data_IF_168917605765
#
_entry.id   IF_168917605765
#
_cell.length_a   1.000
_cell.length_b   1.000
_cell.length_c   1.000
_cell.angle_alpha   90.00
_cell.angle_beta   90.00
_cell.angle_gamma   90.00
#
_symmetry.space_group_name_H-M   'P 1'
#
loop_
_entity.id
_entity.type
_entity.pdbx_description
1 polymer ?
#
# COMPACT_ATOMS: atom_id res chain seq x y z
N UNK A 1 -9.48 -8.13 12.69
CA UNK A 1 -10.52 -9.21 12.80
C UNK A 1 -11.61 -8.32 13.67
N UNK A 2 -11.08 -7.27 14.30
CA UNK A 2 -12.06 -6.67 15.93
C UNK A 2 -12.97 -5.68 14.99
N UNK A 3 -12.05 -4.71 13.87
CA UNK A 3 -12.67 -3.77 13.12
C UNK A 3 -13.46 -4.19 12.28
N UNK A 4 -13.94 -5.35 12.07
CA UNK A 4 -14.54 -6.07 10.33
C UNK A 4 -15.78 -6.72 11.16
N UNK A 5 -15.43 -7.36 12.99
CA UNK A 5 -16.85 -7.88 13.14
C UNK A 5 -17.52 -6.36 13.73
N UNK A 6 -16.88 -5.22 14.19
CA UNK A 6 -17.86 -4.19 14.68
C UNK A 6 -18.37 -3.68 12.98
N UNK A 7 -17.88 -3.80 11.91
CA UNK A 7 -18.26 -3.08 10.93
C UNK A 7 -19.42 -4.04 10.52
N UNK A 8 -19.90 -5.52 11.21
CA UNK A 8 -20.78 -5.90 10.82
C UNK A 8 -22.41 -5.32 11.12
N UNK A 9 -22.26 -4.38 11.90
CA UNK A 9 -23.59 -3.67 12.36
C UNK A 9 -23.25 -2.23 11.66
N UNK A 10 -22.63 -1.68 10.72
CA UNK A 10 -22.06 -0.41 9.75
C UNK A 10 -22.24 -0.53 8.19
N UNK A 11 -22.94 -1.83 7.81
CA UNK A 11 -22.88 -1.83 6.29
C UNK A 11 -24.22 -1.11 5.90
N UNK A 12 -23.99 0.40 6.15
CA UNK A 12 -25.57 0.96 6.00
C UNK A 12 -25.78 1.67 4.66
N UNK A 13 -26.66 1.83 4.27
CA UNK A 13 -26.99 2.64 3.13
C UNK A 13 -27.31 4.14 3.34
N UNK A 14 -27.68 5.19 2.48
CA UNK A 14 -27.85 6.06 2.87
C UNK A 14 -29.72 6.40 2.03
N UNK A 15 -30.81 6.94 2.79
CA UNK A 15 -31.92 7.45 2.38
C UNK A 15 -31.91 8.49 2.05
N UNK A 16 -32.48 9.13 0.61
CA UNK A 16 -32.35 10.55 0.33
C UNK A 16 -33.43 11.29 -0.15
N UNK A 17 -33.31 12.24 -0.41
CA UNK A 17 -34.85 13.17 -0.81
C UNK A 17 -35.47 12.26 -2.02
N UNK A 18 -36.82 12.17 -2.60
CA UNK A 18 -37.01 11.82 -4.13
C UNK A 18 -37.68 13.66 -4.35
N UNK A 19 -37.04 13.61 -5.25
CA UNK A 19 -38.08 14.57 -6.58
C UNK A 19 -39.49 14.55 -6.82
N UNK A 20 -39.92 13.54 -6.72
CA UNK A 20 -41.11 12.73 -6.95
C UNK A 20 -41.93 12.98 -5.35
N UNK A 21 -42.77 13.31 -5.22
CA UNK A 21 -44.07 12.71 -4.64
C UNK A 21 -44.46 11.58 -3.74
N UNK A 22 -44.68 11.04 -2.84
CA UNK A 22 -45.24 9.92 -2.61
C UNK A 22 -43.71 8.79 -2.71
N UNK A 23 -42.52 9.32 -3.09
CA UNK A 23 -41.58 8.42 -3.53
C UNK A 23 -40.33 7.93 -1.96
N UNK A 24 -39.81 7.33 -2.41
CA UNK A 24 -38.73 7.13 -1.80
C UNK A 24 -37.19 6.63 -2.21
N UNK A 25 -35.67 7.02 -2.50
CA UNK A 25 -34.83 7.01 -2.69
C UNK A 25 -33.99 6.69 -1.30
N UNK A 26 -33.26 5.30 -1.54
CA UNK A 26 -32.40 5.00 -0.86
C UNK A 26 -31.34 4.11 -1.44
N UNK A 27 -29.99 4.43 -1.14
CA UNK A 27 -28.82 3.05 -1.52
C UNK A 27 -28.78 1.99 -0.79
N UNK A 28 -28.67 0.56 -1.35
CA UNK A 28 -28.50 -0.89 -0.37
C UNK A 28 -26.83 -1.57 -1.01
N UNK A 29 -26.03 -1.82 -0.01
CA UNK A 29 -25.23 -2.52 -0.13
C UNK A 29 -25.53 -4.32 -0.73
N UNK A 30 -24.76 -4.99 -1.62
CA UNK A 30 -25.48 -6.50 -1.68
C UNK A 30 -23.86 -7.05 -1.78
N UNK A 31 -23.71 -8.23 -1.48
CA UNK A 31 -22.82 -9.00 -1.27
C UNK A 31 -22.02 -9.20 -3.36
N UNK A 32 -20.57 -9.15 -3.76
CA UNK A 32 -20.33 -9.69 -4.97
C UNK A 32 -20.33 -10.96 -5.49
N UNK A 33 -20.31 -11.49 -4.43
CA UNK A 33 -19.98 -13.49 -4.48
C UNK A 33 -18.75 -13.53 -4.59
N UNK A 34 -17.73 -13.87 -5.59
CA UNK A 34 -16.23 -14.57 -5.40
C UNK A 34 -15.45 -13.21 -5.47
N UNK A 35 -14.48 -12.73 -4.38
CA UNK A 35 -13.45 -12.49 -4.25
C UNK A 35 -12.48 -13.08 -4.13
N UNK A 36 -11.76 -12.51 -5.44
CA UNK A 36 -10.06 -12.61 -5.35
C UNK A 36 -9.05 -11.98 -4.93
N UNK A 37 -8.33 -12.57 -3.99
CA UNK A 37 -6.88 -11.57 -3.36
C UNK A 37 -5.99 -12.74 -3.84
N UNK A 38 -5.13 -11.70 -4.49
CA UNK A 38 -3.40 -12.36 -4.72
C UNK A 38 -2.39 -11.01 -3.60
N UNK A 39 -1.90 -11.79 -3.04
CA UNK A 39 -0.94 -11.01 -2.05
C UNK A 39 0.58 -11.45 -2.00
N UNK A 40 1.26 -10.28 -1.79
CA UNK A 40 3.03 -10.26 -1.79
C UNK A 40 3.47 -10.99 -0.75
N UNK A 41 4.75 -11.28 -0.76
CA UNK A 41 5.47 -11.63 -0.06
C UNK A 41 5.75 -11.32 1.23
N UNK A 42 5.89 -9.91 1.49
CA UNK A 42 6.22 -8.82 2.77
C UNK A 42 5.75 -9.35 3.82
N UNK A 43 4.49 -8.94 3.00
CA UNK A 43 3.23 -8.83 4.49
C UNK A 43 2.41 -10.27 4.51
N UNK A 44 2.65 -11.59 4.34
CA UNK A 44 1.64 -12.78 3.65
C UNK A 44 0.59 -13.22 4.35
N UNK A 45 0.25 -12.47 6.17
CA UNK A 45 -0.85 -12.63 6.59
C UNK A 45 -1.35 -10.93 6.84
N UNK A 46 -0.57 -10.26 7.22
CA UNK A 46 -1.71 -8.75 7.23
C UNK A 46 -2.40 -8.28 6.35
N UNK A 47 -1.75 -8.46 4.86
CA UNK A 47 -2.42 -7.39 4.07
C UNK A 47 -3.62 -8.64 3.19
N UNK A 48 -3.45 -9.94 3.19
CA UNK A 48 -4.50 -10.43 2.91
C UNK A 48 -5.87 -10.26 4.18
N UNK A 49 -5.19 -10.50 5.07
CA UNK A 49 -6.62 -10.36 6.46
C UNK A 49 -7.24 -8.94 6.62
N UNK A 50 -6.75 -7.52 5.81
CA UNK A 50 -7.32 -6.66 5.25
C UNK A 50 -8.56 -6.62 4.17
N UNK A 51 -7.94 -7.37 3.65
CA UNK A 51 -8.97 -7.84 2.46
C UNK A 51 -9.86 -9.02 2.74
N UNK A 52 -9.79 -10.30 3.31
CA UNK A 52 -10.75 -11.04 3.20
C UNK A 52 -11.66 -10.80 4.82
N UNK A 53 -11.07 -10.13 5.59
CA UNK A 53 -11.85 -9.47 6.67
C UNK A 53 -13.27 -8.72 6.06
N UNK A 54 -12.62 -7.76 5.27
CA UNK A 54 -13.69 -7.16 4.70
C UNK A 54 -14.54 -8.03 3.82
N UNK A 55 -14.22 -8.69 2.93
CA UNK A 55 -14.67 -9.65 2.49
C UNK A 55 -15.76 -10.55 2.61
N UNK A 56 -15.67 -10.97 4.21
CA UNK A 56 -16.43 -12.12 4.54
C UNK A 56 -17.35 -11.23 5.37
N UNK A 57 -17.15 -10.14 5.82
CA UNK A 57 -18.11 -9.32 6.85
C UNK A 57 -19.28 -8.69 5.56
N UNK A 58 -18.98 -8.48 4.10
CA UNK A 58 -19.37 -7.88 3.01
C UNK A 58 -20.54 -9.65 2.91
N UNK A 59 -20.12 -10.52 3.38
CA UNK A 59 -21.23 -11.65 2.76
C UNK A 59 -20.35 -12.82 1.50
N UNK A 60 -19.39 -12.21 1.24
CA UNK A 60 -18.77 -12.55 -0.23
C UNK A 60 -17.92 -14.16 0.66
N UNK A 61 -17.35 -14.68 -0.58
CA UNK A 61 -16.57 -15.90 -0.72
C UNK A 61 -14.95 -15.29 -0.87
N UNK A 62 -14.09 -16.08 -0.47
CA UNK A 62 -12.34 -15.43 -0.96
C UNK A 62 -11.29 -16.96 -1.45
N UNK A 63 -11.23 -16.14 -2.76
CA UNK A 63 -10.21 -17.24 -3.22
C UNK A 63 -8.88 -16.88 -3.02
N UNK A 64 -8.22 -16.99 -2.93
CA UNK A 64 -6.69 -16.52 -2.01
C UNK A 64 -5.31 -16.80 -3.04
N UNK A 65 -4.69 -16.42 -3.98
CA UNK A 65 -3.28 -16.57 -4.42
C UNK A 65 -2.15 -16.07 -3.63
N UNK A 66 -1.26 -16.39 -2.60
CA UNK A 66 -0.60 -15.73 -2.14
C UNK A 66 0.77 -15.62 -2.67
N UNK A 67 2.30 -15.40 -2.23
CA UNK A 67 3.10 -15.02 -3.12
C UNK A 67 3.45 -17.07 -3.08
N UNK A 68 4.34 -17.23 -3.85
CA UNK A 68 4.93 -18.12 -4.04
C UNK A 68 6.39 -18.59 -2.95
N UNK A 69 6.56 -16.92 -2.77
CA UNK A 69 7.90 -16.97 -1.93
C UNK A 69 7.53 -17.34 -0.43
N UNK A 70 6.31 -17.10 0.10
CA UNK A 70 5.69 -17.45 1.12
C UNK A 70 4.38 -18.50 1.31
N UNK A 71 4.79 -19.53 0.99
CA UNK A 71 3.62 -20.24 0.82
C UNK A 71 2.97 -21.06 1.90
N UNK A 72 3.92 -21.23 3.02
CA UNK A 72 3.41 -21.57 4.43
C UNK A 72 2.82 -21.08 5.12
N UNK A 73 2.80 -19.65 4.86
CA UNK A 73 2.02 -18.68 5.86
C UNK A 73 0.45 -19.14 5.13
N UNK A 74 0.38 -19.63 4.23
CA UNK A 74 -1.08 -19.52 3.70
C UNK A 74 -1.63 -20.41 3.92
N UNK A 75 -0.69 -21.23 4.08
CA UNK A 75 -1.22 -23.09 4.32
C UNK A 75 -1.95 -23.22 5.94
N UNK A 76 -1.03 -22.08 6.75
CA UNK A 76 -1.10 -21.89 8.29
C UNK A 76 -2.27 -21.43 8.36
N UNK A 77 -2.52 -20.17 7.64
CA UNK A 77 -3.69 -19.71 7.97
C UNK A 77 -5.09 -20.55 7.59
N UNK A 78 -4.83 -20.93 6.18
CA UNK A 78 -5.98 -22.04 5.65
C UNK A 78 -6.32 -23.24 6.73
N UNK A 79 -5.57 -23.81 7.56
CA UNK A 79 -5.66 -24.61 8.35
C UNK A 79 -6.62 -24.08 9.63
N UNK A 80 -6.60 -22.87 9.81
CA UNK A 80 -6.70 -22.44 11.53
C UNK A 80 -8.31 -21.90 10.98
N UNK A 81 -8.42 -21.87 9.67
CA UNK A 81 -9.98 -20.82 9.18
C UNK A 81 -10.63 -22.32 8.92
N UNK A 82 -10.15 -23.34 8.11
CA UNK A 82 -10.68 -24.71 8.22
C UNK A 82 -11.04 -25.05 9.49
N UNK A 83 -10.60 -25.13 10.76
CA UNK A 83 -11.02 -26.03 11.44
C UNK A 83 -12.20 -24.86 12.44
N UNK A 84 -12.08 -23.94 11.90
CA UNK A 84 -13.05 -22.55 12.70
C UNK A 84 -14.20 -22.63 11.93
N UNK A 85 -14.35 -22.88 10.52
CA UNK A 85 -15.51 -23.28 9.21
C UNK A 85 -16.00 -25.06 10.19
N UNK A 86 -15.38 -25.92 10.31
CA UNK A 86 -15.91 -27.07 10.37
C UNK A 86 -16.55 -26.72 11.82
N UNK A 87 -16.08 -26.23 13.24
CA UNK A 87 -16.58 -26.09 14.66
C UNK A 87 -17.74 -25.47 14.21
N UNK A 88 -18.20 -24.32 13.41
CA UNK A 88 -19.29 -23.41 13.33
C UNK A 88 -20.05 -24.13 12.26
N UNK A 89 -20.15 -25.17 11.82
CA UNK A 89 -20.32 -25.75 10.37
C UNK A 89 -20.79 -24.60 9.21
N UNK A 90 -19.63 -23.95 8.76
CA UNK A 90 -19.79 -23.40 7.94
C UNK A 90 -18.99 -24.18 6.64
N UNK A 91 -19.51 -23.75 5.39
CA UNK A 91 -18.78 -24.36 4.16
C UNK A 91 -17.80 -23.85 3.82
N UNK A 92 -16.86 -24.81 3.64
CA UNK A 92 -15.23 -24.70 3.28
C UNK A 92 -14.81 -23.70 2.62
N UNK A 93 -16.11 -23.73 1.19
CA UNK A 93 -15.58 -22.61 0.12
C UNK A 93 -16.11 -21.34 0.20
N UNK A 94 -16.32 -21.17 1.50
CA UNK A 94 -15.87 -19.67 1.89
C UNK A 94 -14.72 -19.27 2.30
N UNK A 95 -14.04 -19.95 2.28
CA UNK A 95 -12.19 -19.43 2.07
C UNK A 95 -11.48 -20.98 1.32
N UNK A 96 -10.54 -20.21 0.61
CA UNK A 96 -10.45 -21.56 -0.45
C UNK A 96 -8.69 -20.58 -1.00
N UNK A 97 -7.20 -22.02 -0.93
CA UNK A 97 -6.02 -21.00 -1.21
C UNK A 97 -5.79 -21.80 -2.44
N UNK A 98 -5.11 -20.74 -3.23
CA UNK A 98 -4.49 -21.68 -4.90
C UNK A 98 -2.95 -21.08 -4.38
N UNK A 99 -2.45 -21.97 -4.07
CA UNK A 99 -0.91 -22.39 -4.09
C UNK A 99 -0.68 -22.27 -6.00
N UNK A 100 0.81 -20.89 -5.85
CA UNK A 100 1.05 -21.39 -7.68
C UNK A 100 1.65 -20.33 -7.69
N UNK A 101 2.38 -20.30 -9.11
CA UNK A 101 2.82 -18.89 -9.40
C UNK A 101 2.10 -17.98 -10.43
N UNK A 102 2.74 -17.40 -11.57
CA UNK A 102 1.97 -16.24 -12.16
C UNK A 102 1.14 -16.66 -12.85
N UNK A 103 1.04 -17.75 -13.12
CA UNK A 103 0.07 -18.15 -14.14
C UNK A 103 -1.82 -18.47 -13.09
N UNK A 104 -1.42 -18.71 -12.32
CA UNK A 104 -2.80 -18.63 -11.60
C UNK A 104 -3.14 -17.40 -11.15
N UNK A 105 -2.57 -16.31 -10.76
CA UNK A 105 -2.70 -14.87 -10.58
C UNK A 105 -3.17 -14.75 -12.48
N UNK A 106 -3.23 -15.22 -12.96
CA UNK A 106 -4.03 -14.70 -14.36
C UNK A 106 -4.76 -15.42 -14.84
N UNK A 107 -4.81 -16.38 -14.26
CA UNK A 107 -6.49 -17.71 -14.35
C UNK A 107 -7.49 -16.62 -13.87
N UNK A 108 -7.15 -16.41 -12.47
CA UNK A 108 -8.16 -15.68 -11.66
C UNK A 108 -8.20 -14.26 -12.26
N UNK A 109 -7.55 -13.96 -12.98
CA UNK A 109 -7.79 -12.21 -13.29
C UNK A 109 -8.69 -12.80 -14.71
N UNK A 110 -8.39 -13.64 -15.34
CA UNK A 110 -9.55 -13.73 -16.43
C UNK A 110 -10.82 -14.63 -16.32
N UNK A 111 -10.97 -15.32 -15.17
CA UNK A 111 -12.32 -15.56 -14.54
C UNK A 111 -13.27 -14.40 -14.46
N UNK A 112 -14.17 -14.78 -15.01
CA UNK A 112 -15.74 -14.17 -15.36
C UNK A 112 -16.61 -13.90 -13.56
N UNK A 113 -16.75 -15.50 -12.79
CA UNK A 113 -16.96 -15.70 -11.71
C UNK A 113 -16.69 -14.93 -10.44
N UNK A 114 -14.96 -14.76 -10.55
CA UNK A 114 -14.01 -13.23 -10.06
C UNK A 114 -15.32 -12.20 -10.14
N UNK A 115 -15.91 -11.25 -8.72
CA UNK A 115 -16.13 -10.26 -9.49
C UNK A 115 -15.19 -9.37 -8.88
N UNK A 116 -14.46 -9.52 -7.81
CA UNK A 116 -13.63 -8.37 -7.89
C UNK A 116 -12.34 -9.14 -7.69
N UNK A 117 -11.03 -8.55 -8.15
CA UNK A 117 -9.87 -8.87 -7.80
C UNK A 117 -8.94 -7.96 -7.16
N UNK A 118 -8.58 -8.07 -5.73
CA UNK A 118 -7.73 -7.54 -5.03
C UNK A 118 -6.47 -7.75 -5.20
N UNK A 119 -5.12 -7.33 -5.90
CA UNK A 119 -3.73 -7.66 -6.06
C UNK A 119 -2.79 -6.36 -5.05
N UNK A 120 -2.01 -7.06 -4.72
CA UNK A 120 -1.17 -6.73 -4.05
C UNK A 120 0.68 -7.18 -4.44
N UNK A 121 0.74 -6.02 -5.27
CA UNK A 121 2.26 -6.93 -5.49
C UNK A 121 3.03 -5.29 -6.62
N UNK A 122 3.65 -5.58 -7.35
CA UNK A 122 4.96 -5.02 -8.14
C UNK A 122 3.69 -4.24 -9.55
N UNK A 123 3.75 -2.67 -9.58
CA UNK A 123 3.26 -1.98 -10.79
C UNK A 123 3.04 -3.25 -12.44
N UNK A 124 4.42 -3.91 -12.13
CA UNK A 124 4.23 -4.34 -13.43
C UNK A 124 2.96 -5.82 -13.51
N UNK A 125 2.87 -6.60 -12.69
CA UNK A 125 1.87 -7.34 -12.15
C UNK A 125 0.92 -6.63 -12.28
N UNK A 126 0.68 -5.93 -11.89
CA UNK A 126 -0.53 -4.46 -11.51
C UNK A 126 -0.92 -4.71 -12.73
N UNK A 127 -0.34 -3.60 -13.82
CA UNK A 127 -0.97 -3.58 -14.90
C UNK A 127 -1.09 -4.75 -16.05
N UNK A 128 -0.67 -5.92 -15.68
CA UNK A 128 -1.24 -7.18 -16.10
C UNK A 128 -2.41 -7.41 -15.54
N UNK A 129 -2.39 -7.34 -14.22
CA UNK A 129 -3.67 -7.87 -13.47
C UNK A 129 -5.22 -6.81 -14.02
N UNK A 130 -4.82 -5.55 -13.82
CA UNK A 130 -5.85 -4.02 -14.53
C UNK A 130 -6.27 -4.54 -15.95
N UNK A 131 -5.30 -5.02 -16.84
CA UNK A 131 -5.34 -5.33 -18.49
C UNK A 131 -6.34 -6.49 -18.85
N UNK A 132 -6.27 -7.50 -18.30
CA UNK A 132 -7.04 -8.73 -18.05
C UNK A 132 -8.42 -8.42 -17.42
N UNK A 133 -8.47 -7.71 -16.27
CA UNK A 133 -9.99 -7.32 -15.46
C UNK A 133 -10.73 -6.88 -16.49
N UNK A 134 -9.95 -5.64 -16.88
CA UNK A 134 -10.48 -4.33 -17.69
C UNK A 134 -11.20 -5.68 -18.88
N UNK A 135 -10.64 -6.05 -20.18
CA UNK A 135 -11.07 -7.05 -20.74
C UNK A 135 -12.37 -8.28 -20.41
N UNK A 136 -12.59 -7.99 -19.35
CA UNK A 136 -13.91 -8.88 -18.88
C UNK A 136 -14.96 -7.79 -18.23
N UNK A 137 -14.29 -6.56 -18.38
CA UNK A 137 -15.30 -5.22 -17.50
C UNK A 137 -15.23 -5.71 -16.15
N UNK A 138 -14.30 -6.70 -15.28
CA UNK A 138 -14.40 -6.84 -14.44
C UNK A 138 -13.71 -5.31 -12.76
N UNK A 139 -14.12 -5.85 -12.03
CA UNK A 139 -13.53 -4.81 -10.97
C UNK A 139 -12.32 -5.55 -10.28
N UNK A 140 -10.71 -4.27 -9.91
CA UNK A 140 -9.65 -4.90 -9.57
C UNK A 140 -9.47 -3.16 -8.65
N UNK A 141 -9.20 -3.88 -7.49
CA UNK A 141 -8.45 -3.39 -6.14
C UNK A 141 -6.57 -3.56 -6.29
N UNK A 142 -6.09 -2.50 -6.63
CA UNK A 142 -4.78 -2.43 -7.06
C UNK A 142 -4.07 -1.75 -5.51
N UNK A 143 -3.17 -2.52 -5.15
CA UNK A 143 -2.24 -1.81 -4.45
C UNK A 143 -0.61 -2.30 -4.37
N UNK A 144 -0.07 -1.45 -5.69
CA UNK A 144 1.04 -1.41 -6.11
C UNK A 144 2.11 -0.90 -4.95
N UNK A 145 3.54 -0.62 -5.91
CA UNK A 145 4.58 0.06 -5.17
C UNK A 145 4.87 1.54 -4.51
N UNK A 146 5.61 1.99 -4.13
CA UNK A 146 5.71 2.83 -3.62
C UNK A 146 7.08 3.92 -3.69
N UNK A 147 7.21 4.45 -3.93
CA UNK A 147 8.49 5.40 -3.94
C UNK A 147 8.69 6.95 -3.26
N UNK A 148 8.53 5.92 -1.52
CA UNK A 148 7.91 7.70 -0.61
C UNK A 148 9.00 8.41 -0.41
N UNK A 149 8.76 9.85 0.01
CA UNK A 149 9.23 10.75 0.58
C UNK A 149 8.85 11.22 1.76
N UNK A 150 10.20 11.62 2.37
CA UNK A 150 9.84 12.47 3.67
C UNK A 150 10.33 14.08 3.62
N UNK A 151 9.64 14.73 3.49
CA UNK A 151 10.21 16.47 3.79
C UNK A 151 11.00 16.52 4.91
N UNK A 152 11.84 17.22 5.05
CA UNK A 152 12.38 17.43 6.47
C UNK A 152 12.73 18.93 6.47
N UNK A 153 11.71 20.24 6.87
CA UNK A 153 11.91 21.30 6.75
C UNK A 153 13.20 22.15 7.63
N UNK A 154 13.42 23.62 7.99
CA UNK A 154 14.39 23.89 8.87
C UNK A 154 13.49 24.07 10.18
N UNK A 155 12.46 23.87 10.59
CA UNK A 155 11.36 23.56 12.01
C UNK A 155 11.58 22.17 12.50
N UNK A 156 11.71 21.02 11.84
CA UNK A 156 11.98 19.85 12.06
C UNK A 156 12.19 19.62 13.06
N UNK A 157 12.06 19.10 14.28
CA UNK A 157 12.21 18.04 15.12
C UNK A 157 13.46 17.08 14.72
N UNK A 158 14.55 17.60 14.69
CA UNK A 158 15.40 16.37 13.87
C UNK A 158 15.76 14.69 14.90
N UNK A 159 15.76 14.92 15.72
CA UNK A 159 15.64 13.61 16.11
C UNK A 159 14.42 12.60 15.92
N UNK A 160 13.26 13.44 15.89
CA UNK A 160 11.96 12.34 15.47
C UNK A 160 12.20 12.19 13.81
N UNK A 161 12.69 13.06 13.06
CA UNK A 161 13.12 12.50 11.50
C UNK A 161 13.88 11.79 11.14
N UNK A 162 15.01 11.84 12.27
CA UNK A 162 15.91 10.97 11.86
C UNK A 162 15.34 9.56 12.28
N UNK A 163 14.85 9.10 13.37
CA UNK A 163 14.07 7.85 13.52
C UNK A 163 12.83 7.58 12.55
N UNK A 164 12.34 8.22 12.43
CA UNK A 164 11.22 8.25 11.77
C UNK A 164 11.87 7.68 10.08
N UNK A 165 12.93 8.63 9.62
CA UNK A 165 13.70 7.76 8.45
C UNK A 165 14.11 7.18 8.34
N UNK A 166 15.23 6.48 9.34
CA UNK A 166 15.85 5.37 9.31
C UNK A 166 14.70 4.26 10.05
N UNK A 167 13.94 4.11 10.63
CA UNK A 167 12.91 2.99 10.20
C UNK A 167 12.10 2.60 9.06
N UNK A 168 11.54 3.97 8.40
CA UNK A 168 11.09 3.81 7.32
C UNK A 168 11.72 3.23 6.55
N UNK A 169 13.02 3.90 6.17
CA UNK A 169 14.07 3.13 5.56
C UNK A 169 14.62 1.40 5.40
N UNK A 170 14.84 0.94 6.69
CA UNK A 170 15.33 0.02 7.06
C UNK A 170 14.22 -0.98 7.07
N UNK A 171 12.79 -1.20 7.94
CA UNK A 171 12.26 -1.69 8.23
C UNK A 171 11.84 -2.77 7.07
N UNK A 172 12.18 -4.10 7.51
CA UNK A 172 11.66 -5.03 7.32
C UNK A 172 12.78 -5.49 5.63
N UNK A 173 14.17 -4.95 6.09
CA UNK A 173 15.25 -4.68 4.88
C UNK A 173 14.28 -3.79 3.48
N UNK A 174 13.89 -2.74 3.89
CA UNK A 174 13.72 -1.70 2.56
C UNK A 174 12.55 -2.21 2.24
N UNK A 175 11.88 -3.53 2.40
CA UNK A 175 10.73 -4.29 1.43
C UNK A 175 9.51 -4.41 2.05
N UNK A 176 8.84 -2.93 2.04
CA UNK A 176 7.43 -3.04 2.31
C UNK A 176 6.86 -1.54 1.29
N UNK A 177 5.78 -1.51 0.97
CA UNK A 177 5.52 -0.44 -0.43
C UNK A 177 5.63 0.88 0.18
N UNK A 178 5.63 0.63 1.84
CA UNK A 178 5.43 2.15 2.18
C UNK A 178 7.00 2.67 2.86
N UNK A 179 7.98 1.63 2.56
CA UNK A 179 8.85 2.25 2.69
C UNK A 179 9.77 3.78 2.57
N UNK A 180 10.53 4.43 3.11
CA UNK A 180 10.89 5.56 2.88
C UNK A 180 12.07 5.45 1.65
N UNK A 181 12.14 6.19 0.81
CA UNK A 181 12.90 5.77 -0.22
C UNK A 181 13.88 6.99 -0.69
N UNK A 182 12.95 7.81 -0.02
CA UNK A 182 13.37 9.61 -0.88
C UNK A 182 13.20 10.70 0.64
N UNK A 183 14.61 10.88 1.36
CA UNK A 183 14.58 12.30 1.80
C UNK A 183 14.95 13.68 1.20
N UNK A 184 14.16 13.97 1.36
CA UNK A 184 14.16 15.91 0.60
C UNK A 184 14.10 16.65 2.09
N UNK A 185 15.25 17.38 2.22
CA UNK A 185 16.21 17.78 3.07
C UNK A 185 16.62 19.31 3.03
N UNK A 186 16.05 20.39 3.29
CA UNK A 186 16.41 21.44 2.99
C UNK A 186 18.06 21.69 3.59
N UNK A 187 18.59 22.65 2.27
CA UNK A 187 19.73 23.05 2.51
C UNK A 187 20.61 23.71 3.71
N UNK A 188 19.51 24.32 4.70
CA UNK A 188 20.33 24.85 5.40
C UNK A 188 20.64 24.12 6.55
N UNK A 189 19.53 22.80 6.91
CA UNK A 189 20.00 21.28 7.81
C UNK A 189 20.45 20.52 7.24
N UNK A 190 20.95 19.88 6.30
CA UNK A 190 21.33 18.90 5.50
C UNK A 190 22.26 18.43 5.74
N UNK A 191 23.57 18.81 6.29
CA UNK A 191 24.57 18.82 7.18
C UNK A 191 24.76 18.43 8.43
N UNK A 192 24.18 18.91 9.20
CA UNK A 192 23.68 18.72 10.22
C UNK A 192 22.93 16.87 10.37
N UNK A 193 21.41 17.23 9.60
CA UNK A 193 20.79 15.84 9.48
C UNK A 193 21.51 14.65 8.53
N UNK A 194 22.76 14.83 7.92
CA UNK A 194 22.99 14.06 7.18
C UNK A 194 24.26 13.15 8.19
N UNK A 195 25.00 13.95 9.02
CA UNK A 195 25.99 13.63 9.66
C UNK A 195 24.88 12.36 11.02
N UNK A 196 24.02 13.24 11.80
CA UNK A 196 22.81 12.39 12.61
C UNK A 196 22.66 11.25 12.03
N UNK A 197 22.17 10.69 10.58
CA UNK A 197 21.84 10.02 10.09
C UNK A 197 22.89 8.68 9.50
N UNK A 198 24.02 9.23 9.59
CA UNK A 198 25.39 8.66 9.08
C UNK A 198 25.05 7.72 10.29
N UNK A 199 25.59 8.48 11.97
CA UNK A 199 25.86 8.29 13.05
C UNK A 199 24.06 7.05 13.54
N UNK A 200 23.11 6.84 12.71
CA UNK A 200 22.32 6.22 13.49
C UNK A 200 22.42 4.60 12.45
N UNK A 201 22.87 4.87 10.99
CA UNK A 201 22.86 3.56 9.84
C UNK A 201 24.42 2.85 10.94
N UNK A 202 25.17 3.69 11.32
CA UNK A 202 26.66 2.73 12.23
C UNK A 202 25.72 1.52 13.31
N UNK A 203 24.82 2.20 14.06
CA UNK A 203 24.14 1.37 14.58
C UNK A 203 23.28 0.21 14.05
N UNK A 204 23.19 0.30 13.57
CA UNK A 204 22.66 -0.89 12.28
C UNK A 204 22.54 -2.29 12.85
N UNK A 205 21.79 -3.34 13.70
CA UNK A 205 22.84 -4.38 13.78
C UNK A 205 22.24 -5.37 12.65
N UNK A 206 22.66 -6.22 11.52
CA UNK A 206 21.94 -6.90 10.59
C UNK A 206 21.87 -8.67 10.98
N UNK A 207 21.15 -9.38 10.71
CA UNK A 207 21.24 -10.99 11.12
C UNK A 207 19.77 -11.24 11.08
N UNK A 208 20.22 -12.41 11.35
CA UNK A 208 18.80 -13.71 11.78
C UNK A 208 17.84 -12.90 12.25
N UNK A 209 16.17 -12.47 11.36
CA UNK A 209 15.37 -11.68 12.18
C UNK A 209 14.33 -12.41 12.80
N UNK A 210 15.12 -14.08 13.78
CA UNK A 210 14.65 -14.44 14.95
C UNK A 210 15.17 -13.70 16.34
N UNK A 211 16.27 -13.00 15.63
CA UNK A 211 16.72 -12.66 16.93
C UNK A 211 16.53 -11.20 17.13
N UNK A 212 15.77 -10.42 18.64
CA UNK A 212 15.39 -9.32 18.70
C UNK A 212 16.18 -8.43 18.92
N UNK A 213 17.38 -8.15 18.59
CA UNK A 213 18.60 -7.69 18.45
C UNK A 213 18.81 -6.93 17.29
N UNK A 214 18.16 -7.61 16.07
CA UNK A 214 18.79 -7.48 14.80
C UNK A 214 18.05 -6.14 14.44
N UNK A 215 18.65 -5.18 13.86
CA UNK A 215 17.36 -4.51 13.42
C UNK A 215 17.12 -4.81 11.37
N UNK A 216 17.86 -5.53 11.01
CA UNK A 216 17.45 -5.47 9.63
C UNK A 216 18.07 -6.96 9.10
N UNK A 217 16.92 -7.86 8.71
CA UNK A 217 17.17 -9.01 8.11
C UNK A 217 17.80 -9.29 6.75
N UNK A 218 17.59 -10.23 5.97
CA UNK A 218 17.50 -10.93 4.54
C UNK A 218 16.08 -10.15 3.94
N UNK A 219 17.05 -9.56 2.45
CA UNK A 219 15.81 -9.54 1.34
C UNK A 219 15.23 -11.12 1.17
N UNK A 220 14.34 -11.41 0.52
CA UNK A 220 13.54 -12.00 0.42
C UNK A 220 14.23 -13.25 -0.77
N UNK A 221 14.97 -13.33 -1.86
CA UNK A 221 15.68 -13.84 -2.37
C UNK A 221 16.62 -13.07 -3.23
N UNK A 222 17.73 -14.00 -3.94
CA UNK A 222 18.59 -13.46 -4.36
C UNK A 222 18.62 -13.26 -6.04
N UNK A 223 17.14 -12.66 -6.43
CA UNK A 223 17.04 -11.61 -8.02
C UNK A 223 16.71 -10.56 -7.01
N UNK A 224 15.84 -10.40 -5.68
CA UNK A 224 15.97 -9.08 -4.51
C UNK A 224 17.50 -8.15 -4.66
N UNK A 225 18.48 -9.62 -4.46
CA UNK A 225 19.49 -9.04 -4.16
C UNK A 225 20.70 -8.16 -5.50
N UNK A 226 20.27 -8.95 -6.68
CA UNK A 226 20.62 -8.38 -8.26
C UNK A 226 20.06 -7.30 -7.95
N UNK A 227 18.85 -6.91 -7.84
CA UNK A 227 18.43 -5.70 -8.29
C UNK A 227 19.05 -4.29 -7.22
N UNK A 228 19.16 -4.82 -6.27
CA UNK A 228 19.69 -4.00 -4.88
C UNK A 228 21.28 -3.38 -5.79
N UNK A 229 21.98 -4.53 -5.77
CA UNK A 229 23.68 -4.32 -6.80
C UNK A 229 23.84 -3.46 -7.99
N UNK A 230 22.39 -4.07 -8.78
CA UNK A 230 21.99 -2.87 -9.78
C UNK A 230 21.92 -1.48 -9.80
N UNK A 231 20.59 -1.38 -8.90
CA UNK A 231 20.63 -0.11 -7.97
C UNK A 231 21.78 0.53 -7.53
N UNK A 232 22.81 -0.12 -7.18
CA UNK A 232 23.84 0.55 -6.41
C UNK A 232 24.57 1.42 -7.44
N UNK A 233 25.06 0.38 -8.54
CA UNK A 233 25.92 0.86 -9.57
C UNK A 233 24.92 1.88 -10.35
N UNK A 234 23.81 1.77 -10.50
CA UNK A 234 23.44 3.19 -11.45
C UNK A 234 23.52 4.30 -10.64
N UNK A 235 23.32 4.45 -9.08
CA UNK A 235 23.84 5.46 -8.49
C UNK A 235 25.22 5.87 -8.74
N UNK A 236 25.75 5.27 -8.82
CA UNK A 236 27.49 5.56 -9.08
C UNK A 236 27.23 5.70 -10.80
N UNK A 237 27.10 5.40 -11.22
CA UNK A 237 26.93 5.78 -13.03
C UNK A 237 26.17 7.41 -13.10
N UNK A 238 24.94 7.58 -11.94
CA UNK A 238 24.37 9.06 -12.12
C UNK A 238 24.78 9.88 -11.69
N UNK A 239 25.91 9.84 -10.65
CA UNK A 239 26.95 11.03 -10.11
C UNK A 239 26.54 11.26 -8.55
N UNK A 240 25.50 9.94 -7.65
CA UNK A 240 25.67 9.58 -6.60
C UNK A 240 26.60 9.36 -5.93
N UNK A 241 26.85 9.90 -4.68
CA UNK A 241 27.74 9.78 -3.48
C UNK A 241 27.25 9.21 -2.58
N UNK A 242 28.16 8.46 -1.73
CA UNK A 242 27.18 7.54 -0.53
C UNK A 242 28.16 8.07 0.75
N UNK A 243 27.00 8.52 1.55
CA UNK A 243 26.71 8.80 2.97
C UNK A 243 27.38 7.39 3.86
N UNK A 244 26.75 6.37 3.64
CA UNK A 244 26.66 5.00 3.94
C UNK A 244 26.28 4.01 2.96
N UNK A 245 27.94 3.42 2.34
CA UNK A 245 28.04 2.50 1.43
C UNK A 245 27.60 1.16 1.70
N UNK A 246 26.63 0.64 0.99
CA UNK A 246 25.86 -0.39 0.84
C UNK A 246 26.85 -1.55 0.26
N UNK A 247 26.29 -3.09 0.15
CA UNK A 247 27.13 -3.85 -0.51
C UNK A 247 26.39 -5.48 0.18
N UNK A 248 26.84 -6.33 -0.45
CA UNK A 248 26.51 -7.36 -0.10
C UNK A 248 26.92 -8.22 1.01
N UNK A 249 26.67 -9.06 1.64
CA UNK A 249 27.35 -9.68 3.40
C UNK A 249 27.32 -11.62 2.47
N UNK A 250 28.75 -11.60 3.37
CA UNK A 250 29.06 -13.10 2.85
C UNK A 250 27.96 -14.04 3.80
N UNK A 251 27.71 -15.05 2.62
CA UNK A 251 26.78 -16.35 3.10
C UNK A 251 27.56 -16.97 4.26
N UNK A 252 28.81 -17.06 4.47
CA UNK A 252 29.24 -18.07 4.88
C UNK A 252 29.17 -17.41 7.08
N UNK A 253 29.31 -15.83 6.44
CA UNK A 253 28.75 -15.44 7.93
C UNK A 253 27.61 -15.55 8.20
N UNK A 254 26.81 -14.98 7.18
CA UNK A 254 25.16 -14.90 7.66
C UNK A 254 23.98 -15.83 7.40
N UNK A 255 24.67 -17.51 6.62
CA UNK A 255 23.81 -18.39 6.69
C UNK A 255 23.13 -18.29 4.89
N UNK A 256 23.42 -17.27 4.31
CA UNK A 256 22.27 -17.02 3.22
C UNK A 256 23.15 -15.99 2.21
N UNK A 257 23.33 -16.09 0.74
CA UNK A 257 23.33 -14.95 0.09
C UNK A 257 22.72 -13.58 0.16
N UNK A 258 21.41 -13.44 0.86
CA UNK A 258 20.47 -12.47 0.71
C UNK A 258 20.73 -11.30 1.89
N UNK A 259 21.69 -11.47 2.52
CA UNK A 259 21.80 -10.00 3.31
C UNK A 259 22.65 -8.92 3.17
N UNK A 260 22.33 -7.74 2.94
CA UNK A 260 22.61 -6.42 2.65
C UNK A 260 23.00 -5.43 3.34
N UNK A 261 24.01 -4.63 3.26
CA UNK A 261 24.05 -3.64 4.19
C UNK A 261 23.03 -1.98 3.25
N UNK A 262 22.52 -2.24 4.35
CA UNK A 262 21.77 -0.38 4.53
C UNK A 262 22.33 0.31 3.65
N UNK A 263 21.73 1.14 2.66
CA UNK A 263 23.23 2.48 1.81
C UNK A 263 21.88 3.56 2.26
N UNK A 264 23.32 4.86 1.91
CA UNK A 264 21.98 6.15 2.49
C UNK A 264 23.15 6.67 0.75
N UNK A 265 22.18 7.16 -0.37
CA UNK A 265 23.08 7.71 -1.16
C UNK A 265 22.64 9.07 -1.30
N UNK A 266 23.86 10.45 -1.74
CA UNK A 266 23.11 11.51 -1.85
C UNK A 266 23.27 11.43 -3.25
N UNK A 267 22.54 11.97 -3.93
CA UNK A 267 21.76 12.19 -5.07
C UNK A 267 21.33 13.68 -5.67
N UNK A 268 21.12 13.40 -6.94
CA UNK A 268 20.46 14.37 -7.54
C UNK A 268 18.77 14.17 -7.75
N UNK A 269 17.72 14.98 -7.38
CA UNK A 269 16.17 14.36 -8.07
C UNK A 269 16.23 14.25 -9.39
N UNK A 270 16.83 14.44 -9.89
CA UNK A 270 16.50 14.00 -11.42
C UNK A 270 17.29 13.02 -11.89
N UNK A 271 17.80 12.56 -11.18
CA UNK A 271 18.78 11.00 -11.16
C UNK A 271 17.32 10.16 -11.45
N UNK A 272 17.76 8.85 -12.74
CA UNK A 272 16.74 8.46 -13.32
C UNK A 272 16.23 7.23 -12.15
N UNK A 273 17.26 6.66 -11.38
CA UNK A 273 17.53 5.66 -10.24
C UNK A 273 16.20 5.79 -9.11
N UNK A 274 16.35 7.35 -8.82
CA UNK A 274 15.69 7.82 -7.99
C UNK A 274 13.98 7.46 -7.87
N UNK A 275 13.82 7.90 -9.21
CA UNK A 275 12.06 7.43 -10.13
C UNK A 275 11.66 6.10 -9.83
N UNK A 276 13.05 5.05 -9.48
CA UNK A 276 12.44 3.77 -9.72
C UNK A 276 12.46 3.40 -7.88
N UNK A 277 10.99 2.72 -8.11
CA UNK A 277 11.32 1.89 -6.60
C UNK A 277 12.67 0.66 -7.08
N UNK A 278 13.41 0.42 -6.03
CA UNK A 278 14.07 -0.42 -5.83
C UNK A 278 13.66 -0.92 -4.27
N UNK A 279 13.09 -2.64 -4.11
CA UNK A 279 12.36 -2.88 -3.07
C UNK A 279 13.74 -3.20 -1.99
N UNK A 280 14.60 -2.76 -1.77
CA UNK A 280 15.32 -2.93 -0.55
C UNK A 280 15.88 -1.78 -0.07
N UNK A 281 17.12 -1.57 1.14
CA UNK A 281 17.48 -0.71 2.10
C UNK A 281 18.49 0.22 1.54
N UNK A 282 17.89 0.92 0.49
CA UNK A 282 18.44 2.06 -0.32
C UNK A 282 17.65 3.35 0.26
N UNK A 283 18.26 4.40 0.75
CA UNK A 283 17.83 5.46 0.71
C UNK A 283 18.39 6.40 0.19
N UNK A 284 17.66 7.22 -0.39
CA UNK A 284 18.21 8.99 -1.39
C UNK A 284 18.16 9.82 -0.48
N UNK A 285 19.28 11.02 -0.52
CA UNK A 285 19.38 11.77 0.10
C UNK A 285 19.34 12.89 -0.74
N UNK A 286 18.19 13.66 -0.68
CA UNK A 286 17.99 14.94 -1.70
C UNK A 286 18.25 16.35 -0.75
N UNK A 287 18.79 17.45 -1.47
CA UNK A 287 18.55 18.80 -1.02
C UNK A 287 17.81 19.69 -1.67
N UNK A 288 17.07 19.97 -1.34
CA UNK A 288 16.17 21.95 -1.67
C UNK A 288 16.22 22.73 -1.08
N UNK A 289 16.21 23.75 -1.91
CA UNK A 289 16.93 24.94 -1.97
C UNK A 289 16.03 26.22 -0.72
N UNK A 290 14.92 26.14 -1.40
CA UNK A 290 14.00 26.55 -1.98
C UNK A 290 12.47 27.44 -0.84
N UNK A 291 11.74 27.49 -1.45
CA UNK A 291 10.17 27.13 0.05
C UNK A 291 9.54 25.81 -0.44
N UNK A 292 9.15 25.20 0.64
CA UNK A 292 8.13 24.31 0.79
C UNK A 292 7.51 23.45 -0.69
N UNK A 293 7.11 24.26 -1.57
CA UNK A 293 6.46 24.23 -2.73
C UNK A 293 7.40 23.09 -3.74
N UNK A 294 8.63 24.06 -3.64
CA UNK A 294 9.62 22.99 -4.45
C UNK A 294 10.10 21.12 -3.60
N UNK A 295 10.41 21.32 -2.51
CA UNK A 295 10.00 20.04 -1.76
C UNK A 295 8.87 19.05 -2.05
N UNK A 296 7.79 19.98 -2.29
CA UNK A 296 6.31 18.99 -2.63
C UNK A 296 6.33 18.73 -4.02
N UNK A 297 7.07 19.57 -4.92
CA UNK A 297 6.98 19.38 -6.52
C UNK A 297 8.04 18.26 -6.77
N UNK A 298 8.93 18.20 -6.09
CA UNK A 298 10.46 17.27 -5.89
C UNK A 298 9.63 15.80 -5.59
N UNK A 299 8.82 15.82 -4.25
CA UNK A 299 7.85 14.18 -3.85
C UNK A 299 7.16 14.22 -4.85
N UNK A 300 6.31 14.98 -5.46
CA UNK A 300 4.98 14.65 -6.49
C UNK A 300 5.56 14.45 -8.00
N UNK A 301 6.80 14.11 -7.97
CA UNK A 301 7.51 13.83 -9.55
C UNK A 301 7.59 12.21 -9.66
N UNK A 302 7.63 11.74 -8.64
CA UNK A 302 7.41 10.62 -9.27
C UNK A 302 5.92 9.67 -9.23
N UNK A 303 6.25 8.59 -10.13
CA UNK A 303 4.99 8.03 -10.97
C UNK A 303 3.86 6.71 -9.53
N UNK A 304 4.73 6.69 -8.88
CA UNK A 304 3.99 6.61 -7.61
C UNK A 304 3.29 7.20 -6.46
N UNK A 305 2.18 6.71 -6.11
CA UNK A 305 1.72 7.83 -4.74
C UNK A 305 0.90 7.28 -3.63
N UNK A 306 1.85 6.43 -3.19
CA UNK A 306 1.08 5.76 -1.89
C UNK A 306 1.19 6.65 -0.23
N UNK A 307 1.96 6.45 -0.18
CA UNK A 307 2.63 7.24 1.45
C UNK A 307 3.44 8.42 1.27
N UNK A 308 3.39 9.18 2.17
CA UNK A 308 4.32 10.72 2.28
C UNK A 308 4.57 11.11 3.58
N UNK A 309 5.32 12.11 3.75
CA UNK A 309 5.76 12.77 5.13
C UNK A 309 6.00 13.55 4.97
N UNK A 310 5.94 14.45 5.96
CA UNK A 310 6.54 16.10 6.56
C UNK A 310 7.17 15.90 7.53
N UNK A 311 8.08 16.29 8.38
CA UNK A 311 8.45 16.91 9.41
C UNK A 311 8.37 18.61 9.53
N UNK A 312 7.90 18.62 10.36
CA UNK A 312 7.84 19.97 10.73
C UNK A 312 6.91 20.13 11.58
N UNK A 313 7.47 21.90 12.46
CA UNK A 313 7.03 21.70 13.73
C UNK A 313 5.97 23.21 12.67
N UNK A 314 6.02 24.04 11.71
CA UNK A 314 5.33 24.71 11.39
C UNK A 314 4.08 24.69 10.45
N UNK A 315 2.97 25.06 11.62
CA UNK A 315 1.27 24.46 10.98
C UNK A 315 1.10 24.77 9.88
N UNK A 316 1.99 26.32 8.97
CA UNK A 316 1.65 26.60 7.92
C UNK A 316 2.24 25.17 6.94
N UNK A 317 3.30 24.65 7.31
CA UNK A 317 3.83 23.99 6.12
C UNK A 317 2.97 22.57 6.19
N UNK A 318 3.11 22.12 7.28
CA UNK A 318 1.95 21.17 7.46
C UNK A 318 0.32 20.98 6.77
N UNK A 319 0.08 22.28 7.04
CA UNK A 319 -1.42 22.68 6.15
C UNK A 319 -1.53 22.28 4.80
N UNK A 320 -0.25 23.12 4.28
CA UNK A 320 0.00 23.09 2.67
C UNK A 320 0.44 22.00 2.29
N UNK A 321 1.23 21.44 3.10
CA UNK A 321 1.43 19.83 2.88
C UNK A 321 0.26 18.70 2.50
N UNK A 322 -0.71 18.71 3.36
CA UNK A 322 -1.89 18.54 3.72
C UNK A 322 -3.34 18.69 2.79
N UNK A 323 -2.70 20.07 2.11
CA UNK A 323 -3.89 20.51 1.41
C UNK A 323 -3.67 19.40 -0.21
N UNK A 324 -4.62 20.50 -1.52
CA UNK A 324 -4.85 19.36 -2.07
C UNK A 324 -4.27 20.25 -3.13
N UNK A 325 -2.84 20.69 -3.45
CA UNK A 325 -2.11 21.30 -3.69
C UNK A 325 -0.76 20.86 -3.06
N UNK A 326 -0.97 20.06 -2.22
CA UNK A 326 0.04 19.31 -1.12
C UNK A 326 0.50 18.07 -1.77
N UNK A 327 0.93 17.40 -0.96
CA UNK A 327 0.88 15.63 -1.32
C UNK A 327 -0.57 15.20 -2.08
N UNK A 328 0.31 14.83 -3.52
CA UNK A 328 -0.25 13.72 -3.95
C UNK A 328 -0.66 12.19 -3.57
N UNK A 329 -0.43 11.70 -2.67
CA UNK A 329 -0.27 10.74 -2.04
C UNK A 329 -1.66 10.46 -0.96
N UNK A 330 -1.80 8.78 -1.77
CA UNK A 330 -3.60 8.50 -0.15
C UNK A 330 -3.12 8.31 0.92
N UNK A 331 -1.37 8.35 1.17
CA UNK A 331 -1.45 8.51 2.51
C UNK A 331 -0.44 9.97 2.73
N UNK A 332 -0.75 10.61 3.65
CA UNK A 332 0.19 12.04 4.17
C UNK A 332 0.00 12.40 5.53
N UNK A 333 1.43 12.29 6.18
CA UNK A 333 1.77 12.15 7.77
C UNK A 333 2.41 13.44 7.67
N UNK A 334 2.40 13.63 9.01
CA UNK A 334 3.18 14.74 9.46
C UNK A 334 3.99 14.03 10.97
N UNK A 335 5.06 14.68 10.97
CA UNK A 335 6.12 14.47 11.89
C UNK A 335 5.90 12.43 12.82
N UNK A 336 5.78 11.92 11.46
CA UNK A 336 5.54 10.36 11.73
C UNK A 336 6.56 9.96 10.55
N UNK A 337 6.87 8.83 10.41
CA UNK A 337 7.59 8.02 8.68
C UNK A 337 6.11 7.77 7.89
N UNK A 338 6.62 7.52 6.75
CA UNK A 338 5.91 7.05 5.67
C UNK A 338 5.36 5.34 5.69
N UNK A 339 5.94 4.81 6.77
CA UNK A 339 5.69 3.46 6.80
C UNK A 339 4.93 3.02 8.11
N UNK A 340 4.04 2.73 8.21
CA UNK A 340 2.89 2.31 9.23
C UNK A 340 1.14 1.98 8.96
N UNK A 341 0.29 1.39 9.09
CA UNK A 341 -0.42 1.42 8.48
C UNK A 341 -1.23 1.36 10.07
N UNK A 342 -2.65 2.50 10.57
CA UNK A 342 -2.75 1.95 11.44
C UNK A 342 -4.84 1.56 11.20
N UNK A 343 -5.32 0.73 11.84
CA UNK A 343 -6.76 0.02 11.67
C UNK A 343 -7.46 0.90 12.22
N UNK A 344 -8.11 1.70 11.39
CA UNK A 344 -9.56 2.72 11.20
C UNK A 344 -9.63 3.93 9.96
N UNK A 345 -7.91 4.20 9.64
CA UNK A 345 -7.89 4.30 8.24
C UNK A 345 -7.89 3.63 6.85
N UNK A 346 -8.25 4.14 6.12
CA UNK A 346 -8.20 3.40 4.86
C UNK A 346 -6.91 3.49 4.00
N UNK A 347 -6.33 2.34 3.90
CA UNK A 347 -5.09 2.29 2.93
C UNK A 347 -5.09 2.32 1.51
N UNK A 348 -4.37 2.91 0.47
CA UNK A 348 -4.23 3.18 -0.50
C UNK A 348 -3.36 4.14 -1.19
N UNK A 349 -2.99 4.02 -2.61
CA UNK A 349 -2.45 5.05 -2.92
C UNK A 349 -3.18 5.47 -4.52
N UNK A 350 -2.52 6.59 -5.12
CA UNK A 350 -2.84 6.85 -6.53
C UNK A 350 -1.73 6.81 -7.45
N UNK A 351 -1.81 7.11 -8.77
CA UNK A 351 -1.11 7.76 -9.64
C UNK A 351 -0.62 5.81 -10.06
N UNK A 352 0.52 5.65 -10.00
CA UNK A 352 1.10 3.71 -10.78
C UNK A 352 0.67 2.85 -9.17
N UNK A 353 0.34 3.35 -8.30
CA UNK A 353 0.21 2.82 -7.19
C UNK A 353 -0.84 2.06 -7.31
N UNK A 354 -1.87 2.11 -7.76
CA UNK A 354 -2.88 1.59 -8.44
C UNK A 354 -4.42 2.48 -8.10
N UNK A 355 -4.86 1.81 -7.52
CA UNK A 355 -6.53 2.60 -6.69
C UNK A 355 -7.27 1.54 -6.10
N UNK A 356 -8.16 2.34 -5.40
CA UNK A 356 -9.09 1.86 -4.26
C UNK A 356 -8.73 2.01 -3.07
N UNK A 357 -8.98 1.47 -2.41
CA UNK A 357 -8.99 1.72 -0.93
C UNK A 357 -9.09 0.13 -0.19
N UNK A 358 -8.33 -0.49 0.87
CA UNK A 358 -8.25 -1.56 1.34
C UNK A 358 -8.24 -1.73 2.62
N UNK A 359 -7.88 -2.09 4.00
CA UNK A 359 -7.87 -2.26 5.58
C UNK A 359 -9.04 -1.86 6.12
N UNK A 360 -9.64 -0.45 5.86
CA UNK A 360 -10.83 -0.36 7.11
C UNK A 360 -11.14 1.06 6.50
N UNK A 361 -12.03 2.14 7.05
CA UNK A 361 -13.08 3.34 7.05
C UNK A 361 -14.03 2.61 6.39
N UNK A 362 -14.11 3.18 5.34
CA UNK A 362 -15.37 2.80 4.59
C UNK A 362 -15.15 1.90 3.09
N UNK A 363 -13.38 1.15 3.48
CA UNK A 363 -12.80 0.16 1.81
C UNK A 363 -14.27 -0.74 1.67
N UNK A 364 -14.76 -1.10 3.16
CA UNK A 364 -15.55 -2.02 2.61
C UNK A 364 -16.84 -2.18 1.42
N UNK A 365 -16.99 -0.64 0.89
CA UNK A 365 -17.81 -0.54 0.00
C UNK A 365 -17.26 -0.82 -1.50
N UNK A 366 -15.87 -1.64 -1.29
CA UNK A 366 -15.41 -1.96 -2.37
C UNK A 366 -15.83 -3.50 -2.76
N UNK A 367 -16.03 -3.82 -1.69
CA UNK A 367 -16.24 -5.83 -1.70
C UNK A 367 -17.86 -5.78 -1.85
N UNK A 368 -18.59 -4.51 -1.89
CA UNK A 368 -20.39 -4.54 -2.34
C UNK A 368 -20.95 -3.67 -3.57
N UNK A 369 -21.93 -4.55 -4.10
CA UNK A 369 -22.37 -4.22 -5.18
C UNK A 369 -23.61 -3.09 -4.25
N UNK A 370 -23.04 -1.38 -4.95
CA UNK A 370 -24.35 -0.97 -4.50
C UNK A 370 -25.37 -0.44 -5.13
N UNK A 371 -26.06 -0.52 -4.84
CA UNK A 371 -27.82 -0.41 -5.96
C UNK A 371 -28.59 1.02 -4.92
N UNK A 372 -28.99 1.81 -5.94
CA UNK A 372 -29.54 2.72 -6.07
C UNK A 372 -31.41 2.25 -5.97
N UNK A 373 -32.50 2.67 -5.30
CA UNK A 373 -33.72 2.29 -5.24
C UNK A 373 -34.44 3.38 -5.33
N UNK A 374 -35.76 3.40 -6.20
CA UNK A 374 -36.53 4.29 -6.22
C UNK A 374 -37.96 3.48 -5.70
N UNK A 375 -38.73 3.47 -4.44
CA UNK A 375 -40.15 2.76 -4.27
C UNK A 375 -40.70 4.22 -4.53
N UNK A 376 -42.31 3.83 -5.12
CA UNK A 376 -43.28 4.46 -5.44
C UNK A 376 -44.32 3.82 -4.58
N UNK A 377 -44.78 4.62 -3.31
CA UNK A 377 -45.62 3.94 -2.57
C UNK A 377 -47.44 4.90 -2.52
N UNK A 378 -47.53 5.61 -3.91
CA UNK A 378 -48.98 6.39 -4.21
C UNK A 378 -49.28 5.25 -5.50
N UNK A 379 -51.00 5.63 -5.57
CA UNK A 379 -51.29 5.06 -6.95
C UNK A 379 -51.24 5.87 -7.90
N UNK A 380 -50.30 6.84 -8.37
CA UNK A 380 -49.62 7.69 -9.43
C UNK A 380 -48.60 7.41 -9.66
N UNK A 381 -48.02 7.33 -11.31
CA UNK A 381 -46.61 6.86 -11.39
C UNK A 381 -46.57 8.61 -12.61
N UNK A 382 -46.16 9.48 -11.73
CA UNK A 382 -45.55 10.67 -12.18
C UNK A 382 -44.65 10.44 -13.27
N UNK A 383 -44.65 10.53 -14.81
CA UNK A 383 -43.77 10.49 -15.36
C UNK A 383 -42.59 11.93 -16.19
N UNK A 384 -41.61 11.19 -16.50
CA UNK A 384 -40.69 12.86 -16.47
C UNK A 384 -41.28 13.38 -18.07
N UNK A 385 -41.30 14.70 -17.72
CA UNK A 385 -41.58 15.63 -18.99
C UNK A 385 -42.84 15.88 -19.43
N UNK A 386 -43.59 15.40 -18.15
CA UNK A 386 -45.36 15.38 -18.73
C UNK A 386 -45.88 14.83 -19.38
N UNK A 387 -44.99 13.25 -19.76
CA UNK A 387 -45.42 12.83 -20.78
C UNK A 387 -46.78 12.11 -19.89
N UNK A 388 -47.81 11.77 -20.76
CA UNK A 388 -49.54 11.24 -20.65
C UNK A 388 -49.69 10.35 -21.32
N UNK A 389 -50.31 8.87 -20.53
CA UNK A 389 -50.66 8.25 -21.78
C UNK A 389 -52.28 7.79 -21.59
N UNK A 390 -53.15 8.00 -22.33
CA UNK A 390 -54.88 7.68 -22.00
C UNK A 390 -54.72 6.37 -22.10
N UNK A 391 -54.88 5.31 -21.32
CA UNK A 391 -55.09 3.84 -21.20
C UNK A 391 -56.46 3.77 -20.62
#
# INVERSE_FOLDING_TARGET
CDFAVGLSRQLHGVTMTSERPSHRLYDQYHPLGIVGIISAFNFPVAVWSWNVALAWVCGNVCVWKPSEKTPLCSIACQNIIAEVLQENNIPEGVSCVLNGGAEVGKWMAEDQRIALLSATGSTRMGKDVAQRVGARLGKSLLELGGNNAIIITPSADLDTAMRAAVFGAVGTCGQRCTSTRRLIVHESIFDAFSEVLRKAYQQLQIGNPLNEKNHVGPLIDTDAVAMYEDALTQVDAEGGSWLVSGGTLSSDEYGSGCYVKPAVAIISHDANIVHKETFAPILYLMKYEGELEEAIAIQNEVKQGLSSSIMSLNMRETETFLSHWGSDCGIANVNIGTSGAEIGGAFGGEKETGGGRESSSDAWKVYMRRQTNTLNFSDALPLAQGIVFDL
#
